data_IF_498163769693
#
_entry.id   IF_498163769693
#
_cell.length_a   1.000
_cell.length_b   1.000
_cell.length_c   1.000
_cell.angle_alpha   90.00
_cell.angle_beta   90.00
_cell.angle_gamma   90.00
#
_symmetry.space_group_name_H-M   'P 1'
#
loop_
_entity.id
_entity.type
_entity.pdbx_description
1 polymer ?
#
# COMPACT_ATOMS: atom_id res chain seq x y z
N UNK A 1 -2.84 7.79 4.44
CA UNK A 1 -1.13 8.41 4.86
C UNK A 1 -1.46 9.60 3.57
N UNK A 2 -1.87 9.19 2.32
CA UNK A 2 -1.90 10.15 1.45
C UNK A 2 -3.31 11.13 1.48
N UNK A 3 -4.06 11.21 1.65
CA UNK A 3 -5.22 12.17 1.98
C UNK A 3 -4.26 13.33 3.49
N UNK A 4 -3.81 12.60 4.50
CA UNK A 4 -3.18 13.47 5.37
C UNK A 4 -1.98 14.00 4.83
N UNK A 5 -1.08 13.52 3.96
CA UNK A 5 0.16 14.71 3.32
C UNK A 5 -0.68 15.69 2.60
N UNK A 6 -1.49 14.84 1.10
CA UNK A 6 -1.77 16.03 0.39
C UNK A 6 -2.82 17.45 1.09
N UNK A 7 -3.35 17.02 2.36
CA UNK A 7 -3.72 18.27 3.43
C UNK A 7 -2.67 19.01 3.93
N UNK A 8 -1.44 18.29 3.76
CA UNK A 8 -0.61 19.44 4.64
C UNK A 8 -0.34 19.01 5.92
N UNK A 9 -1.03 17.72 6.77
CA UNK A 9 -1.12 17.66 7.99
C UNK A 9 0.31 16.99 8.01
N UNK A 10 0.74 17.15 9.27
CA UNK A 10 2.02 16.45 10.18
C UNK A 10 1.72 14.95 10.02
N UNK A 11 2.93 14.01 9.60
CA UNK A 11 2.80 13.01 10.03
C UNK A 11 3.24 12.27 11.06
N UNK A 12 3.07 11.55 11.50
CA UNK A 12 2.58 11.31 13.44
C UNK A 12 3.59 10.18 13.11
N UNK A 13 4.70 9.92 13.51
CA UNK A 13 5.75 8.75 13.62
C UNK A 13 5.66 8.13 14.92
N UNK A 14 5.35 6.82 14.99
CA UNK A 14 6.06 6.39 16.40
C UNK A 14 7.57 5.92 16.78
N UNK A 15 8.03 6.16 18.04
CA UNK A 15 8.58 6.76 18.46
C UNK A 15 9.69 6.90 17.95
N UNK A 16 11.18 6.45 17.54
CA UNK A 16 12.30 6.89 16.42
C UNK A 16 12.26 7.01 15.02
N UNK A 17 11.09 5.79 14.60
CA UNK A 17 10.76 6.18 12.95
C UNK A 17 11.62 4.40 12.34
N UNK A 18 12.20 4.20 13.25
CA UNK A 18 13.32 2.93 12.98
C UNK A 18 12.25 1.45 13.13
N UNK A 19 11.33 1.47 13.38
CA UNK A 19 10.72 0.28 12.99
C UNK A 19 10.69 -0.13 11.60
N UNK A 20 11.13 -1.68 11.43
CA UNK A 20 10.75 -2.31 9.90
C UNK A 20 9.79 -2.85 9.65
N UNK A 21 9.16 -2.32 8.66
CA UNK A 21 7.98 -3.50 8.04
C UNK A 21 7.73 -4.06 6.89
N UNK A 22 7.54 -4.97 6.37
CA UNK A 22 7.44 -5.24 4.90
C UNK A 22 5.85 -4.85 4.15
N UNK A 23 5.84 -4.47 3.21
CA UNK A 23 4.50 -4.35 2.48
C UNK A 23 4.48 -5.00 1.28
N UNK A 24 3.51 -5.83 0.87
CA UNK A 24 3.00 -6.22 -0.16
C UNK A 24 2.25 -5.97 -1.27
N UNK A 25 2.70 -5.68 -2.55
CA UNK A 25 1.29 -5.34 -3.44
C UNK A 25 0.37 -6.17 -3.63
N UNK A 26 -0.98 -5.75 -3.97
CA UNK A 26 -2.40 -6.55 -4.25
C UNK A 26 -2.25 -7.50 -5.01
N UNK A 27 -1.63 -7.19 -6.10
CA UNK A 27 -1.76 -7.66 -7.89
C UNK A 27 -0.29 -8.87 -7.34
N UNK A 28 0.32 -8.45 -6.76
CA UNK A 28 1.79 -9.80 -6.62
C UNK A 28 1.24 -10.78 -5.45
N UNK A 29 0.05 -10.45 -4.43
CA UNK A 29 -0.52 -11.55 -3.55
C UNK A 29 -1.18 -11.82 -4.34
N UNK A 30 -2.41 -11.62 -5.14
CA UNK A 30 -3.54 -12.02 -6.25
C UNK A 30 -2.65 -12.71 -6.98
N UNK A 31 -1.79 -12.46 -8.01
CA UNK A 31 -0.64 -13.56 -8.43
C UNK A 31 -0.02 -14.84 -7.76
N UNK A 32 0.28 -14.25 -6.89
CA UNK A 32 0.75 -15.92 -5.31
C UNK A 32 -0.09 -16.81 -5.53
N UNK A 33 -1.22 -16.12 -5.04
CA UNK A 33 -2.44 -17.05 -4.61
C UNK A 33 -3.19 -17.64 -5.80
N UNK A 34 -3.36 -17.29 -7.16
CA UNK A 34 -3.71 -17.56 -8.27
C UNK A 34 -2.69 -18.74 -8.02
N UNK A 35 -1.51 -18.78 -8.44
CA UNK A 35 -0.27 -20.01 -8.71
C UNK A 35 -0.08 -21.01 -8.02
N UNK A 36 -0.77 -20.68 -6.60
CA UNK A 36 -0.90 -21.55 -5.63
C UNK A 36 -2.07 -22.52 -5.45
N UNK A 37 -3.67 -21.92 -6.68
CA UNK A 37 -4.60 -23.14 -6.63
C UNK A 37 -3.66 -24.23 -7.65
N UNK A 38 -4.31 -25.26 -6.58
CA UNK A 38 -4.01 -26.88 -7.53
C UNK A 38 -2.76 -27.13 -7.79
N UNK A 39 -1.86 -26.19 -7.32
CA UNK A 39 -0.33 -26.74 -6.74
C UNK A 39 -0.36 -28.07 -6.28
N UNK A 40 0.32 -29.11 -6.77
CA UNK A 40 0.08 -30.15 -5.34
C UNK A 40 1.58 -29.56 -4.60
N UNK A 41 2.55 -28.77 -5.21
CA UNK A 41 3.24 -28.50 -4.24
C UNK A 41 3.27 -27.67 -3.11
N UNK A 42 1.86 -26.62 -3.02
CA UNK A 42 1.09 -25.97 -2.19
C UNK A 42 0.62 -26.62 -0.65
N UNK A 43 0.54 -27.99 -1.48
CA UNK A 43 -1.33 -28.56 -0.10
C UNK A 43 -0.66 -28.84 1.06
N UNK A 44 -1.28 -28.11 1.89
CA UNK A 44 -0.91 -28.42 3.65
C UNK A 44 -0.31 -27.96 3.87
N UNK A 45 0.40 -26.78 3.29
CA UNK A 45 1.85 -26.31 4.06
C UNK A 45 1.27 -24.48 3.97
N UNK A 46 2.30 -24.15 5.22
CA UNK A 46 2.23 -22.47 5.36
C UNK A 46 3.04 -21.39 4.40
N UNK A 47 2.86 -20.74 4.21
CA UNK A 47 3.44 -19.66 3.72
C UNK A 47 3.48 -18.12 4.01
N UNK A 48 4.08 -17.31 4.23
CA UNK A 48 4.64 -15.95 4.23
C UNK A 48 4.07 -15.37 2.62
N UNK A 49 3.26 -14.50 2.70
CA UNK A 49 3.27 -13.99 1.29
C UNK A 49 2.86 -12.46 1.68
N UNK A 50 3.75 -11.47 1.23
CA UNK A 50 4.21 -10.05 1.07
C UNK A 50 4.61 -9.56 -0.10
N UNK A 51 5.61 -8.72 0.10
CA UNK A 51 6.93 -7.62 -1.11
C UNK A 51 8.09 -8.22 -0.95
N UNK A 52 8.64 -7.86 -1.70
CA UNK A 52 10.30 -8.13 -1.54
C UNK A 52 10.99 -6.88 -0.54
N UNK A 53 10.25 -5.87 -0.65
CA UNK A 53 11.16 -4.97 0.11
C UNK A 53 10.69 -4.33 1.78
N UNK A 54 11.55 -4.37 2.49
CA UNK A 54 11.28 -3.79 4.10
C UNK A 54 11.78 -1.78 4.28
N UNK A 55 10.95 -1.43 4.98
CA UNK A 55 10.84 -0.05 5.34
C UNK A 55 10.64 0.43 6.50
N UNK A 56 11.86 1.00 7.05
CA UNK A 56 11.61 2.33 8.13
C UNK A 56 10.08 2.62 8.44
N UNK A 57 9.61 3.15 9.28
CA UNK A 57 8.03 4.43 9.71
C UNK A 57 8.52 5.25 9.16
N UNK A 58 9.72 6.31 9.15
CA UNK A 58 10.08 7.17 7.91
C UNK A 58 10.41 7.53 6.56
N UNK A 59 10.63 6.19 5.97
CA UNK A 59 11.18 5.13 4.76
C UNK A 59 10.03 5.03 4.35
N UNK A 60 8.78 4.12 5.01
CA UNK A 60 7.79 4.73 4.38
C UNK A 60 6.71 6.07 4.33
N UNK A 61 6.94 6.48 5.03
CA UNK A 61 6.45 8.39 4.92
C UNK A 61 6.88 9.14 3.85
N UNK A 62 8.01 9.13 3.66
CA UNK A 62 8.94 9.22 2.66
C UNK A 62 8.98 8.94 1.29
N UNK A 63 9.27 7.49 1.27
CA UNK A 63 8.49 7.13 -0.20
C UNK A 63 7.21 7.53 -0.77
N UNK A 64 6.18 7.53 0.24
CA UNK A 64 4.94 8.36 -0.28
C UNK A 64 4.92 9.61 -0.55
N UNK A 65 5.56 10.49 0.42
CA UNK A 65 5.48 12.17 0.14
C UNK A 65 5.99 12.47 -1.45
N UNK A 66 7.55 11.27 -1.49
CA UNK A 66 8.14 11.67 -2.53
C UNK A 66 7.20 11.34 -4.15
N UNK A 67 6.67 10.09 -3.98
CA UNK A 67 6.07 9.94 -5.35
C UNK A 67 4.60 10.84 -5.18
N UNK A 68 4.14 11.52 -4.07
CA UNK A 68 2.76 12.19 -4.44
C UNK A 68 3.29 13.93 -4.63
N UNK A 69 4.43 14.15 -4.39
CA UNK A 69 5.20 15.17 -5.05
C UNK A 69 4.95 16.68 -4.05
N UNK A 70 4.95 15.77 -2.20
CA UNK A 70 4.68 16.99 -1.18
C UNK A 70 6.15 16.51 -0.26
N UNK A 71 6.49 17.52 0.63
CA UNK A 71 7.32 17.73 1.55
C UNK A 71 6.55 17.41 2.94
N UNK A 72 6.77 16.09 3.98
CA UNK A 72 6.02 15.85 5.16
C UNK A 72 6.29 16.70 6.28
N UNK A 73 5.84 16.71 7.11
CA UNK A 73 6.48 17.21 8.65
C UNK A 73 5.94 16.13 9.35
N UNK A 74 7.12 15.64 9.73
CA UNK A 74 7.19 14.67 10.61
C UNK A 74 7.75 14.83 11.87
N UNK A 75 6.39 14.43 12.71
CA UNK A 75 6.73 14.72 14.42
C UNK A 75 6.53 13.21 14.58
N UNK A 76 7.64 13.27 15.99
CA UNK A 76 7.92 11.45 16.56
C UNK A 76 6.84 11.94 17.99
N UNK A 77 6.38 10.94 18.17
CA UNK A 77 5.59 10.34 18.89
C UNK A 77 6.30 9.93 19.88
N UNK A 78 6.16 10.03 21.31
CA UNK A 78 7.20 9.70 22.22
C UNK A 78 7.15 8.35 22.90
N UNK A 79 8.32 7.41 22.86
CA UNK A 79 7.88 5.97 22.93
C UNK A 79 7.25 5.56 24.11
N UNK A 80 7.03 7.19 25.36
CA UNK A 80 6.44 6.38 26.56
C UNK A 80 4.60 6.67 26.07
N UNK A 81 4.80 7.95 25.67
CA UNK A 81 3.45 8.30 24.88
C UNK A 81 2.31 7.04 24.28
N UNK A 82 3.15 6.55 23.09
CA UNK A 82 2.64 5.22 22.44
C UNK A 82 2.51 4.24 23.16
N UNK A 83 3.36 3.81 24.00
CA UNK A 83 2.94 2.74 25.43
C UNK A 83 2.17 3.36 25.98
N UNK A 84 1.55 4.19 26.64
CA UNK A 84 -0.22 4.83 26.99
C UNK A 84 -1.00 4.42 26.02
N UNK A 85 -0.42 4.63 25.00
CA UNK A 85 -1.87 4.66 23.70
C UNK A 85 -1.95 3.17 23.18
N UNK A 86 -0.76 2.22 23.28
CA UNK A 86 -1.19 0.94 23.28
C UNK A 86 -1.98 0.14 24.06
N UNK A 87 -1.36 0.37 25.33
CA UNK A 87 -1.84 0.08 26.87
C UNK A 87 -3.50 0.84 26.75
N UNK A 88 -3.72 1.46 25.99
CA UNK A 88 -5.19 1.99 26.54
C UNK A 88 -5.51 3.16 27.86
N UNK A 89 -4.21 3.73 28.01
CA UNK A 89 -4.33 4.37 29.47
C UNK A 89 -4.48 5.93 29.33
N UNK A 90 -4.81 6.15 27.99
CA UNK A 90 -4.98 7.89 27.20
C UNK A 90 -6.19 8.17 26.95
N UNK A 91 -6.80 8.73 28.00
CA UNK A 91 -8.14 9.21 27.56
C UNK A 91 -8.56 9.98 26.79
N UNK A 92 -7.79 9.89 25.54
CA UNK A 92 -8.24 11.08 24.08
C UNK A 92 -9.65 10.69 24.11
N UNK A 93 -10.48 11.53 24.27
CA UNK A 93 -11.48 12.28 24.07
C UNK A 93 -11.91 11.31 22.34
N UNK A 94 -13.15 11.21 22.34
CA UNK A 94 -13.87 10.33 21.22
C UNK A 94 -14.67 8.95 21.06
N UNK A 95 -16.06 9.05 20.82
CA UNK A 95 -16.77 7.85 21.29
C UNK A 95 -16.25 6.96 21.14
N UNK A 96 -16.84 5.47 20.96
CA UNK A 96 -16.59 4.52 20.56
C UNK A 96 -16.14 4.59 19.27
N UNK A 97 -14.87 4.35 19.03
CA UNK A 97 -14.32 4.31 17.92
C UNK A 97 -14.87 2.88 17.34
N UNK A 98 -15.71 2.62 16.18
CA UNK A 98 -16.54 1.24 16.08
C UNK A 98 -15.43 0.48 15.22
N UNK A 99 -14.51 -0.72 15.53
CA UNK A 99 -14.24 -1.26 15.44
C UNK A 99 -14.62 -2.21 13.24
N UNK A 100 -14.95 -1.13 12.49
CA UNK A 100 -15.20 -1.85 11.25
C UNK A 100 -14.30 -2.78 10.57
N UNK A 101 -13.75 -3.22 11.52
CA UNK A 101 -12.36 -4.52 10.93
C UNK A 101 -12.60 -5.47 11.40
N UNK A 102 -13.52 -5.58 12.03
CA UNK A 102 -14.62 -7.15 12.58
C UNK A 102 -13.75 -7.95 13.81
N UNK A 103 -12.52 -7.01 14.19
CA UNK A 103 -11.46 -8.24 15.13
C UNK A 103 -11.75 -7.38 16.27
N UNK A 104 -12.60 -7.14 17.25
CA UNK A 104 -12.68 -7.52 18.63
C UNK A 104 -11.67 -6.69 19.09
N UNK A 105 -11.06 -5.61 19.10
CA UNK A 105 -10.40 -4.84 19.19
C UNK A 105 -10.75 -3.75 20.19
N UNK A 106 -10.51 -3.61 21.24
CA UNK A 106 -10.84 -2.40 22.11
C UNK A 106 -10.66 -1.06 21.06
N UNK A 107 -11.04 0.49 21.31
CA UNK A 107 -10.63 1.73 20.99
C UNK A 107 -9.16 2.12 20.63
N UNK A 108 -8.25 1.38 21.61
CA UNK A 108 -6.83 1.62 21.45
C UNK A 108 -6.51 1.02 19.88
N UNK A 109 -7.07 -0.13 19.39
CA UNK A 109 -6.61 -0.59 18.12
C UNK A 109 -6.70 0.13 16.95
N UNK A 110 -8.02 1.20 16.86
CA UNK A 110 -8.40 1.70 15.47
C UNK A 110 -7.35 3.41 16.13
N UNK A 111 -6.87 3.22 17.25
CA UNK A 111 -6.21 4.90 17.03
C UNK A 111 -4.91 4.38 16.79
N UNK A 112 -4.30 3.30 17.24
CA UNK A 112 -2.64 3.10 16.86
C UNK A 112 -2.65 2.84 15.31
N UNK A 113 -3.77 2.25 14.93
CA UNK A 113 -3.16 1.71 13.32
C UNK A 113 -4.27 3.10 12.08
N UNK A 114 -4.60 4.25 13.09
CA UNK A 114 -4.23 5.39 12.42
C UNK A 114 -3.37 6.33 12.49
N UNK A 115 -2.28 6.23 13.10
CA UNK A 115 -0.70 7.04 12.98
C UNK A 115 0.11 6.39 11.78
N UNK A 116 0.03 5.27 11.64
CA UNK A 116 0.75 4.45 10.88
C UNK A 116 -0.02 3.35 10.16
N UNK A 117 -0.34 3.64 8.82
CA UNK A 117 -1.49 2.29 8.32
C UNK A 117 -0.84 0.59 8.44
N UNK A 118 0.31 0.94 8.37
CA UNK A 118 0.86 -0.53 8.23
C UNK A 118 1.18 -1.15 9.64
N UNK A 119 0.54 -0.62 10.87
CA UNK A 119 1.26 -1.10 12.08
C UNK A 119 -0.13 -2.20 12.38
N UNK A 120 0.19 -3.25 12.25
CA UNK A 120 -0.82 -4.46 12.79
C UNK A 120 -1.07 -4.66 14.03
N UNK A 121 -1.83 -3.67 15.07
CA UNK A 121 -1.55 -3.71 16.60
C UNK A 121 -2.13 -5.11 16.94
N UNK A 122 -2.76 -5.63 16.25
CA UNK A 122 -3.34 -6.91 17.24
C UNK A 122 -2.16 -8.19 16.81
N UNK A 123 -1.14 -7.80 16.19
CA UNK A 123 -0.63 -9.26 15.86
C UNK A 123 1.03 -8.95 16.62
N UNK A 124 1.51 -7.75 16.57
CA UNK A 124 2.80 -7.21 17.32
C UNK A 124 3.06 -5.87 17.84
N UNK A 125 3.67 -5.61 18.89
CA UNK A 125 4.25 -4.47 19.40
C UNK A 125 4.51 -3.64 18.42
N UNK A 126 3.92 -2.28 18.55
CA UNK A 126 4.31 -1.01 17.87
C UNK A 126 5.64 -0.63 17.67
N UNK A 127 6.92 -1.30 18.07
CA UNK A 127 7.87 -0.72 17.98
C UNK A 127 8.58 -1.87 17.90
N UNK A 128 8.50 -3.37 17.32
CA UNK A 128 8.73 -4.69 16.95
C UNK A 128 9.20 -4.52 15.10
N UNK A 129 10.26 -4.82 14.97
CA UNK A 129 10.35 -5.37 13.20
C UNK A 129 9.93 -6.65 13.01
N UNK A 130 8.93 -6.24 11.76
CA UNK A 130 8.02 -7.44 10.97
C UNK A 130 8.62 -7.45 9.82
N UNK A 131 9.60 -8.68 9.50
CA UNK A 131 9.71 -8.77 8.16
C UNK A 131 9.86 -10.44 8.61
N UNK A 132 9.60 -10.92 6.93
CA UNK A 132 9.30 -12.24 6.91
C UNK A 132 10.02 -13.29 5.52
N UNK A 133 10.52 -14.30 5.54
CA UNK A 133 11.10 -14.79 4.69
C UNK A 133 9.51 -14.96 3.81
N UNK A 134 10.17 -14.94 2.47
CA UNK A 134 8.88 -15.49 1.26
C UNK A 134 9.66 -16.59 0.79
N UNK A 135 10.74 -16.74 0.81
CA UNK A 135 11.62 -18.49 -0.08
C UNK A 135 11.00 -18.84 -0.28
N UNK A 136 10.21 -20.16 0.83
CA UNK A 136 9.87 -21.13 0.28
C UNK A 136 8.40 -20.75 -0.79
N UNK A 137 7.55 -19.62 -0.58
CA UNK A 137 6.79 -19.55 -1.62
C UNK A 137 7.16 -19.27 -2.87
N UNK A 138 8.59 -18.61 -2.94
CA UNK A 138 8.55 -18.25 -4.64
C UNK A 138 9.62 -19.52 -4.77
N UNK A 139 9.72 -20.15 -4.08
CA UNK A 139 10.59 -21.77 -4.70
C UNK A 139 9.54 -22.54 -4.98
N UNK A 140 8.81 -22.79 -4.62
CA UNK A 140 7.81 -23.30 -4.72
C UNK A 140 6.75 -23.49 -6.00
N UNK A 141 6.35 -21.94 -5.85
CA UNK A 141 5.27 -21.67 -7.37
C UNK A 141 5.89 -20.99 -8.11
N UNK A 142 7.78 -21.01 -7.87
CA UNK A 142 8.45 -20.13 -8.96
C UNK A 142 7.98 -18.47 -9.56
N UNK A 143 7.78 -17.88 -8.09
CA UNK A 143 7.30 -16.84 -8.31
C UNK A 143 7.91 -15.54 -7.27
N UNK A 144 8.10 -14.53 -7.89
CA UNK A 144 8.55 -13.28 -7.35
C UNK A 144 8.03 -11.85 -7.15
N UNK A 145 7.79 -11.31 -6.04
CA UNK A 145 7.18 -10.19 -6.46
C UNK A 145 7.54 -9.04 -7.21
N UNK A 146 6.68 -8.45 -8.24
CA UNK A 146 7.11 -7.88 -9.66
C UNK A 146 7.14 -6.51 -8.62
N UNK A 147 6.30 -6.09 -7.69
CA UNK A 147 6.27 -4.75 -7.00
C UNK A 147 7.56 -4.11 -6.28
N UNK A 148 7.90 -2.82 -6.91
CA UNK A 148 8.24 -2.09 -5.47
C UNK A 148 7.96 -1.75 -4.75
N UNK A 149 7.90 -1.22 -3.36
CA UNK A 149 7.18 -0.41 -2.50
C UNK A 149 7.01 1.05 -3.47
N UNK A 150 7.97 1.77 -3.98
CA UNK A 150 7.66 3.14 -4.78
C UNK A 150 6.28 2.89 -5.62
N UNK A 151 6.84 1.46 -6.56
CA UNK A 151 5.85 1.33 -7.83
C UNK A 151 4.64 0.93 -7.48
N UNK A 152 4.02 0.62 -5.75
CA UNK A 152 2.99 -0.20 -5.36
C UNK A 152 2.53 1.53 -5.14
N UNK A 153 3.08 2.22 -4.56
CA UNK A 153 2.75 3.68 -3.89
C UNK A 153 2.15 4.47 -5.05
N UNK A 154 3.41 4.53 -6.48
CA UNK A 154 2.84 4.85 -7.65
C UNK A 154 1.21 4.50 -8.25
N UNK A 155 1.12 2.87 -8.50
CA UNK A 155 0.23 2.46 -8.98
C UNK A 155 -1.37 3.16 -8.08
N UNK A 156 -1.00 2.40 -6.42
CA UNK A 156 -1.74 3.00 -5.67
C UNK A 156 -2.24 4.48 -5.69
N UNK A 157 -1.62 5.42 -5.86
CA UNK A 157 -1.59 7.15 -6.20
C UNK A 157 -2.56 7.43 -7.25
N UNK A 158 -1.71 6.84 -8.24
CA UNK A 158 -2.72 6.79 -9.90
C UNK A 158 -4.21 6.45 -9.98
N UNK A 159 -4.61 5.44 -9.07
CA UNK A 159 -5.53 4.83 -8.78
C UNK A 159 -6.84 5.66 -7.86
N UNK A 160 -6.26 5.57 -7.15
CA UNK A 160 -6.96 6.67 -6.10
C UNK A 160 -6.84 8.14 -6.63
N UNK A 161 -6.26 8.83 -7.66
CA UNK A 161 -6.77 9.80 -7.96
C UNK A 161 -7.62 9.91 -9.01
N UNK A 162 -7.62 8.54 -9.89
CA UNK A 162 -8.54 8.63 -11.05
C UNK A 162 -9.84 7.98 -10.26
N UNK A 163 -9.97 7.55 -9.02
CA UNK A 163 -11.13 7.59 -8.48
C UNK A 163 -11.96 8.42 -7.60
N UNK A 164 -11.10 9.96 -7.57
CA UNK A 164 -11.41 10.82 -6.61
C UNK A 164 -11.46 10.48 -5.19
N UNK A 165 -11.03 10.00 -5.30
CA UNK A 165 -10.87 9.51 -3.40
C UNK A 165 -9.83 10.55 -3.07
N UNK A 166 -9.41 11.13 -3.53
CA UNK A 166 -8.58 12.61 -2.83
C UNK A 166 -9.44 13.65 -2.46
N UNK A 167 -10.72 13.59 -2.87
CA UNK A 167 -11.75 14.72 -2.38
C UNK A 167 -12.89 13.62 -1.56
N UNK A 168 -13.22 13.01 -1.50
CA UNK A 168 -14.60 11.87 -1.12
C UNK A 168 -13.77 11.65 -0.40
N UNK A 169 -12.14 10.85 0.52
CA UNK A 169 -11.88 10.47 1.33
C UNK A 169 -11.39 11.86 2.37
N UNK A 170 -10.93 12.95 2.00
CA UNK A 170 -10.85 14.10 2.53
C UNK A 170 -12.00 14.72 3.50
N UNK A 171 -13.36 14.48 2.82
CA UNK A 171 -14.51 15.02 3.64
C UNK A 171 -14.80 14.06 4.36
N UNK A 172 -14.59 12.47 4.35
CA UNK A 172 -15.07 11.62 5.52
C UNK A 172 -13.90 11.03 6.24
N UNK A 173 -12.63 11.60 6.07
CA UNK A 173 -11.82 11.00 7.49
C UNK A 173 -11.89 12.28 8.27
N UNK A 174 -11.95 11.54 9.19
CA UNK A 174 -11.53 12.41 10.84
C UNK A 174 -10.41 12.02 11.41
N UNK A 175 -9.81 13.34 11.66
CA UNK A 175 -8.36 13.00 12.23
C UNK A 175 -8.30 13.93 13.78
N UNK A 176 -8.99 13.92 14.26
CA UNK A 176 -9.70 14.60 15.47
C UNK A 176 -8.47 13.84 16.48
N UNK A 177 -8.29 12.64 16.61
CA UNK A 177 -7.80 12.15 17.53
C UNK A 177 -6.32 12.41 17.20
N UNK A 178 -5.97 12.16 15.95
CA UNK A 178 -4.33 13.31 15.74
C UNK A 178 -3.92 14.52 16.08
N UNK A 179 -5.20 15.56 16.42
CA UNK A 179 -4.86 16.59 16.85
C UNK A 179 -4.70 17.01 18.29
N UNK A 180 -5.65 15.83 18.87
CA UNK A 180 -5.76 15.39 20.31
C UNK A 180 -4.09 14.96 20.76
N UNK A 181 -3.25 14.11 19.52
CA UNK A 181 -1.97 13.41 19.86
C UNK A 181 -0.79 14.59 19.92
N UNK A 182 -1.57 15.17 18.93
CA UNK A 182 -0.55 16.45 18.53
C UNK A 182 -0.13 17.46 19.21
N UNK A 183 -1.60 17.88 19.95
CA UNK A 183 -1.73 18.92 20.82
C UNK A 183 -1.12 18.57 22.33
N UNK A 184 -1.05 17.31 22.57
CA UNK A 184 -0.40 16.31 23.66
C UNK A 184 1.20 16.60 24.10
N UNK A 185 1.61 16.33 22.56
CA UNK A 185 2.87 16.00 22.36
C UNK A 185 3.57 17.63 22.03
N UNK A 186 2.90 18.67 21.73
CA UNK A 186 3.53 20.29 21.65
C UNK A 186 2.97 20.77 23.06
N UNK A 187 2.06 20.06 23.65
CA UNK A 187 1.92 20.37 24.96
C UNK A 187 0.96 21.65 24.98
N UNK A 188 -0.16 21.96 24.23
CA UNK A 188 -0.92 23.18 23.83
C UNK A 188 -2.47 22.05 24.40
N UNK A 189 -3.54 23.49 24.98
CA UNK A 189 -5.03 22.87 24.86
C UNK A 189 -5.23 22.41 23.15
N UNK A 190 -5.91 20.99 23.30
CA UNK A 190 -6.52 21.14 22.22
C UNK A 190 -7.40 21.94 21.11
N UNK A 191 -7.50 21.98 19.59
CA UNK A 191 -7.94 22.95 18.94
C UNK A 191 -10.11 22.57 19.42
N UNK A 192 -10.79 23.59 19.52
CA UNK A 192 -12.45 23.00 19.47
C UNK A 192 -12.73 21.95 18.12
N UNK A 193 -13.40 21.03 18.18
CA UNK A 193 -13.91 20.10 17.31
C UNK A 193 -14.64 20.38 16.29
N UNK A 194 -14.13 20.75 14.77
CA UNK A 194 -14.86 21.63 13.95
C UNK A 194 -14.12 22.49 12.89
N UNK A 195 -13.16 22.82 12.91
CA UNK A 195 -12.36 23.75 11.63
C UNK A 195 -11.22 23.23 11.07
N UNK A 196 -11.22 22.76 10.04
CA UNK A 196 -9.64 22.54 9.35
C UNK A 196 -8.63 23.50 9.04
N UNK A 197 -7.84 23.74 9.88
CA UNK A 197 -6.64 24.57 9.82
C UNK A 197 -6.75 24.96 7.84
N UNK A 198 -7.20 26.30 7.66
CA UNK A 198 -6.39 26.58 6.59
C UNK A 198 -5.06 26.73 6.59
N UNK A 199 -4.37 25.15 5.95
CA UNK A 199 -2.89 25.17 5.83
C UNK A 199 -2.64 26.32 4.32
N UNK A 200 -1.60 27.71 4.78
CA UNK A 200 -1.12 28.30 2.82
C UNK A 200 -0.76 27.49 2.44
N UNK A 201 -1.62 27.79 1.06
CA UNK A 201 -1.90 27.06 -0.29
C UNK A 201 -0.39 27.65 -0.87
N UNK A 202 0.71 27.92 -0.15
CA UNK A 202 2.03 28.45 -0.67
C UNK A 202 3.00 27.15 -0.96
N UNK A 203 2.50 26.86 -1.65
CA UNK A 203 3.47 26.28 -2.66
C UNK A 203 3.00 26.06 -4.36
N UNK A 204 3.11 27.36 -4.45
CA UNK A 204 2.80 27.68 -6.15
C UNK A 204 4.07 26.86 -6.88
N UNK A 205 3.40 25.57 -7.41
CA UNK A 205 3.82 24.93 -8.22
C UNK A 205 3.91 26.00 -9.76
N UNK A 206 5.10 26.53 -9.73
CA UNK A 206 5.71 27.23 -10.92
C UNK A 206 6.09 26.03 -12.05
N UNK A 207 5.03 25.44 -12.64
CA UNK A 207 6.04 25.41 -14.20
C UNK A 207 5.80 23.67 -14.68
N UNK A 208 4.79 22.97 -14.40
CA UNK A 208 4.74 22.10 -15.80
C UNK A 208 3.69 21.81 -16.26
N UNK A 209 3.74 22.62 -17.78
CA UNK A 209 2.58 22.85 -17.97
C UNK A 209 1.47 21.51 -18.47
N UNK A 210 0.09 21.86 -18.49
CA UNK A 210 -0.58 20.75 -18.90
C UNK A 210 -0.63 20.62 -20.39
N UNK A 211 -0.14 19.69 -20.58
CA UNK A 211 0.07 19.01 -21.92
C UNK A 211 -1.01 18.04 -21.89
N UNK A 212 -2.51 18.23 -23.07
CA UNK A 212 -3.92 17.10 -23.02
C UNK A 212 -2.25 15.62 -23.39
N UNK A 213 -2.41 14.66 -22.60
CA UNK A 213 -2.21 13.49 -22.94
C UNK A 213 -3.05 13.03 -24.00
N UNK A 214 -2.97 12.63 -25.28
CA UNK A 214 -3.85 11.31 -26.15
C UNK A 214 -3.27 10.27 -25.96
N UNK A 215 -3.69 9.62 -26.20
CA UNK A 215 -3.66 7.75 -26.03
C UNK A 215 -2.72 7.61 -26.84
N UNK A 216 -1.91 8.08 -27.61
CA UNK A 216 -0.86 7.80 -28.96
C UNK A 216 0.49 7.03 -27.88
N UNK A 217 1.27 6.33 -28.47
CA UNK A 217 2.26 6.01 -28.08
C UNK A 217 3.96 6.50 -28.51
N UNK A 218 4.64 7.00 -27.56
CA UNK A 218 5.94 8.14 -27.94
C UNK A 218 6.30 7.35 -29.34
N UNK A 219 6.33 8.79 -30.03
CA UNK A 219 7.22 8.94 -31.42
C UNK A 219 8.89 9.09 -30.97
N UNK A 220 9.72 7.87 -31.45
CA UNK A 220 11.23 8.84 -31.42
C UNK A 220 11.49 9.87 -32.57
N UNK A 221 12.58 10.82 -32.04
CA UNK A 221 13.38 11.62 -32.20
C UNK A 221 13.21 11.25 -33.66
N UNK A 222 13.98 10.47 -35.08
CA UNK A 222 13.18 9.58 -36.15
C UNK A 222 12.45 9.52 -36.75
N UNK A 223 11.44 10.29 -36.39
CA UNK A 223 9.57 10.00 -36.58
C UNK A 223 9.91 8.65 -37.24
N UNK A 224 10.49 7.49 -36.82
CA UNK A 224 9.65 6.21 -37.27
C UNK A 224 8.96 5.58 -35.98
N UNK A 225 7.79 5.04 -36.27
CA UNK A 225 7.19 4.41 -34.76
C UNK A 225 7.89 3.43 -34.61
N UNK A 226 8.05 3.17 -33.01
CA UNK A 226 8.52 1.74 -32.32
C UNK A 226 7.39 0.58 -32.66
N UNK A 227 7.91 -0.36 -33.38
CA UNK A 227 7.05 -1.49 -33.34
C UNK A 227 7.71 -2.15 -31.93
N UNK A 228 6.67 -2.37 -31.07
CA UNK A 228 6.63 -2.72 -29.99
C UNK A 228 6.32 -4.86 -30.46
N UNK A 229 6.86 -5.45 -30.72
CA UNK A 229 6.60 -6.66 -31.15
C UNK A 229 5.02 -7.52 -29.75
N UNK A 230 4.44 -7.15 -30.45
CA UNK A 230 3.23 -8.20 -29.96
C UNK A 230 3.70 -9.16 -30.14
N UNK A 231 3.13 -10.27 -28.52
CA UNK A 231 3.44 -11.90 -28.71
C UNK A 231 2.18 -12.58 -29.57
N UNK A 232 2.57 -13.50 -29.91
CA UNK A 232 1.65 -14.18 -31.12
C UNK A 232 0.26 -14.32 -30.29
N UNK A 233 -0.90 -14.57 -30.93
CA UNK A 233 -2.15 -15.06 -29.86
C UNK A 233 -2.21 -16.45 -30.24
N UNK A 234 -2.49 -17.15 -28.67
CA UNK A 234 -2.48 -18.36 -28.75
C UNK A 234 -3.61 -19.04 -29.80
N UNK A 235 -2.73 -19.71 -30.65
CA UNK A 235 -3.31 -20.52 -31.51
C UNK A 235 -2.43 -20.79 -33.10
N UNK A 236 -1.63 -20.01 -33.36
CA UNK A 236 -1.13 -19.95 -34.77
C UNK A 236 -0.02 -21.18 -34.84
N UNK A 237 -0.40 -22.54 -35.20
CA UNK A 237 0.82 -23.44 -35.79
C UNK A 237 1.45 -22.96 -37.27
N UNK A 238 2.67 -22.45 -36.95
CA UNK A 238 3.41 -22.29 -38.05
C UNK A 238 4.14 -23.82 -38.79
N UNK A 239 3.32 -24.25 -39.94
CA UNK A 239 4.40 -25.48 -40.54
C UNK A 239 5.82 -24.88 -41.03
N UNK A 240 6.62 -25.46 -40.14
CA UNK A 240 8.03 -25.65 -41.35
C UNK A 240 8.88 -26.34 -40.57
N UNK A 241 9.52 -27.62 -41.18
CA UNK A 241 10.64 -28.12 -41.16
C UNK A 241 10.95 -29.34 -39.65
N UNK A 242 10.78 -30.14 -39.85
CA UNK A 242 11.55 -31.57 -38.93
C UNK A 242 11.27 -32.20 -37.80
N UNK A 243 10.43 -32.61 -37.22
CA UNK A 243 10.26 -34.05 -36.57
C UNK A 243 10.64 -33.51 -34.76
N UNK A 244 9.43 -33.50 -34.29
CA UNK A 244 9.23 -34.65 -33.05
C UNK A 244 7.79 -34.70 -32.98
N UNK A 245 7.44 -35.62 -32.69
CA UNK A 245 5.72 -36.12 -32.44
C UNK A 245 4.97 -34.99 -31.63
N UNK A 246 3.76 -34.33 -31.90
CA UNK A 246 2.60 -34.17 -31.10
C UNK A 246 1.77 -34.90 -31.00
N UNK A 247 1.67 -35.69 -29.89
CA UNK A 247 0.26 -36.47 -29.92
C UNK A 247 -0.82 -35.74 -29.57
N UNK A 248 -1.79 -35.48 -30.36
CA UNK A 248 -3.34 -35.44 -29.96
C UNK A 248 -3.92 -36.51 -29.65
N UNK A 249 -4.99 -36.63 -29.49
CA UNK A 249 -5.79 -36.01 -28.12
C UNK A 249 -6.72 -37.03 -27.61
N UNK A 250 -7.55 -36.33 -26.48
CA UNK A 250 -8.95 -37.23 -26.31
C UNK A 250 -9.57 -36.35 -25.20
N UNK A 251 -11.03 -36.13 -25.77
CA UNK A 251 -11.44 -35.24 -25.07
C UNK A 251 -12.21 -36.11 -24.30
N UNK A 252 -12.89 -35.44 -23.17
CA UNK A 252 -13.51 -36.48 -21.94
C UNK A 252 -15.02 -36.55 -22.08
N UNK A 253 -15.22 -37.67 -22.06
CA UNK A 253 -16.51 -38.04 -22.00
C UNK A 253 -16.98 -37.74 -20.74
N UNK A 254 -18.01 -37.28 -20.63
CA UNK A 254 -18.93 -36.95 -19.71
C UNK A 254 -20.17 -38.58 -19.28
N UNK A 255 -19.37 -39.24 -17.98
CA UNK A 255 -20.16 -40.02 -17.68
C UNK A 255 -21.10 -40.03 -16.93
N UNK A 256 -22.71 -41.03 -16.62
CA UNK A 256 -23.63 -40.83 -15.97
C UNK A 256 -23.39 -40.69 -14.84
N UNK A 257 -24.26 -39.63 -14.10
CA UNK A 257 -25.29 -39.85 -13.07
C UNK A 257 -24.05 -40.14 -11.25
#
# INVERSE_FOLDING_TARGET
MVVRLLQGRPALVPGDGTTLGQIGHVDDEAKALRMMMLNPNTFGKRYNLTGKDYFTDEGYIDTIADVIGVTPEKISVPASLMDDLWADKLPLGGGPLVDRRGAGGGAWLTRVSQLVQRSAPNIHPWNQNVIFSIDRLMKEINWEPEYTFRSAVEQTYEWFMNEGLDKTLAEELDFSLEELLLARIRGVSPPPAGRPRAFPRDATAQGAGHGRWTNEPPVRRDGRVANAARPPPPGACSRAGASSRCSRAAPWRAGPR
#
